data_IF_215533877983
#
_entry.id   IF_215533877983
#
_cell.length_a   1.000
_cell.length_b   1.000
_cell.length_c   1.000
_cell.angle_alpha   90.00
_cell.angle_beta   90.00
_cell.angle_gamma   90.00
#
_symmetry.space_group_name_H-M   'P 1'
#
loop_
_entity.id
_entity.type
_entity.pdbx_description
1 polymer ?
#
# COMPACT_ATOMS: atom_id res chain seq x y z
N UNK A 1 24.55 -66.82 -39.96
CA UNK A 1 24.80 -65.01 -39.31
C UNK A 1 23.52 -65.14 -38.95
N UNK A 2 23.54 -64.79 -37.74
CA UNK A 2 22.44 -64.90 -36.27
C UNK A 2 22.40 -63.56 -36.27
N UNK A 3 21.23 -62.76 -36.72
CA UNK A 3 21.24 -61.33 -36.27
C UNK A 3 20.67 -60.93 -34.72
N UNK A 4 21.02 -60.94 -33.77
CA UNK A 4 20.99 -60.35 -32.54
C UNK A 4 19.36 -59.23 -32.93
N UNK A 5 18.22 -60.18 -32.80
CA UNK A 5 17.42 -58.98 -31.71
C UNK A 5 17.64 -58.36 -30.35
N UNK A 6 18.15 -57.00 -30.58
CA UNK A 6 18.01 -56.06 -28.81
C UNK A 6 16.76 -55.69 -28.65
N UNK A 7 16.11 -57.17 -27.74
CA UNK A 7 14.94 -57.00 -27.33
C UNK A 7 15.19 -55.05 -26.19
N UNK A 8 14.45 -54.46 -26.90
CA UNK A 8 14.51 -53.27 -25.90
C UNK A 8 13.64 -53.24 -25.08
N UNK A 9 14.12 -53.20 -23.57
CA UNK A 9 13.09 -53.54 -22.16
C UNK A 9 11.95 -52.52 -22.42
N UNK A 10 10.70 -52.66 -22.68
CA UNK A 10 10.01 -51.64 -22.21
C UNK A 10 10.06 -51.85 -20.62
N UNK A 11 10.61 -50.85 -19.76
CA UNK A 11 10.78 -50.61 -18.35
C UNK A 11 9.10 -49.74 -17.74
N UNK A 12 8.43 -50.88 -17.78
CA UNK A 12 6.43 -50.22 -17.39
C UNK A 12 6.98 -49.06 -15.84
N UNK A 13 6.76 -48.23 -16.02
CA UNK A 13 6.54 -47.14 -14.53
C UNK A 13 6.40 -47.77 -13.43
N UNK A 14 7.15 -48.08 -12.73
CA UNK A 14 6.77 -48.79 -11.31
C UNK A 14 5.00 -48.17 -10.42
N UNK A 15 4.82 -49.02 -9.83
CA UNK A 15 3.62 -48.10 -9.45
C UNK A 15 3.95 -47.22 -8.40
N UNK A 16 4.91 -47.42 -7.51
CA UNK A 16 5.25 -46.55 -6.80
C UNK A 16 5.79 -44.87 -7.34
N UNK A 17 6.64 -45.26 -8.61
CA UNK A 17 6.81 -43.92 -9.15
C UNK A 17 5.53 -42.72 -9.84
N UNK A 18 4.49 -43.73 -9.71
CA UNK A 18 3.29 -43.28 -9.87
C UNK A 18 2.80 -42.15 -9.15
N UNK A 19 2.59 -43.12 -7.67
CA UNK A 19 2.44 -42.42 -6.47
C UNK A 19 2.97 -41.39 -5.89
N UNK A 20 4.59 -41.43 -5.69
CA UNK A 20 5.62 -40.65 -5.97
C UNK A 20 5.27 -38.78 -6.94
N UNK A 21 5.03 -39.32 -7.86
CA UNK A 21 4.63 -38.37 -9.01
C UNK A 21 3.41 -37.56 -8.56
N UNK A 22 2.51 -38.35 -8.09
CA UNK A 22 0.83 -37.79 -7.71
C UNK A 22 1.18 -36.74 -6.56
N UNK A 23 1.65 -37.50 -5.52
CA UNK A 23 2.55 -36.95 -4.12
C UNK A 23 2.86 -35.23 -4.42
N UNK A 24 4.00 -35.20 -5.17
CA UNK A 24 4.81 -34.10 -5.58
C UNK A 24 3.74 -33.12 -6.53
N UNK A 25 2.36 -33.48 -7.67
CA UNK A 25 2.01 -32.94 -7.82
C UNK A 25 0.73 -32.28 -7.33
N UNK A 26 0.77 -32.98 -6.32
CA UNK A 26 -0.64 -32.19 -5.08
C UNK A 26 -0.07 -31.83 -4.48
N UNK A 27 1.65 -32.24 -3.96
CA UNK A 27 2.03 -31.23 -2.99
C UNK A 27 2.37 -29.68 -3.89
N UNK A 28 2.73 -29.54 -5.14
CA UNK A 28 2.80 -28.43 -6.20
C UNK A 28 1.71 -27.58 -5.80
N UNK A 29 0.44 -28.32 -6.30
CA UNK A 29 -0.94 -27.37 -6.12
C UNK A 29 -1.71 -26.91 -5.36
N UNK A 30 -0.94 -27.19 -3.56
CA UNK A 30 -1.20 -26.48 -2.95
C UNK A 30 -0.68 -25.24 -2.36
N UNK A 31 1.15 -25.53 -2.44
CA UNK A 31 1.63 -24.33 -2.39
C UNK A 31 1.68 -23.06 -3.39
N UNK A 32 0.99 -23.65 -4.78
CA UNK A 32 0.58 -22.68 -5.99
C UNK A 32 -0.55 -22.03 -5.14
N UNK A 33 -1.86 -22.22 -4.71
CA UNK A 33 -2.83 -21.88 -4.50
C UNK A 33 -2.56 -21.06 -3.08
N UNK A 34 -1.78 -21.39 -2.43
CA UNK A 34 -1.44 -20.43 -1.03
C UNK A 34 -0.20 -19.70 -1.19
N UNK A 35 0.54 -19.38 -2.25
CA UNK A 35 1.08 -18.44 -2.96
C UNK A 35 0.43 -17.00 -3.75
N UNK A 36 -0.84 -17.92 -4.43
CA UNK A 36 -1.90 -16.91 -5.08
C UNK A 36 -2.61 -15.96 -3.98
N UNK A 37 -3.32 -16.10 -3.13
CA UNK A 37 -4.01 -15.74 -2.00
C UNK A 37 -3.30 -14.50 -1.21
N UNK A 38 -1.70 -15.34 -0.90
CA UNK A 38 -0.94 -14.15 -0.69
C UNK A 38 -1.47 -12.88 -1.24
N UNK A 39 -0.45 -13.04 -2.37
CA UNK A 39 -0.58 -11.91 -3.48
C UNK A 39 -1.68 -10.96 -3.72
N UNK A 40 -3.11 -11.45 -3.60
CA UNK A 40 -3.88 -11.17 -3.71
C UNK A 40 -4.38 -10.02 -2.50
N UNK A 41 -4.18 -10.65 -1.14
CA UNK A 41 -4.17 -10.14 0.16
C UNK A 41 -3.08 -8.59 0.04
N UNK A 42 -1.51 -8.49 -0.19
CA UNK A 42 -0.52 -7.86 -0.66
C UNK A 42 -1.51 -6.82 -1.71
N UNK A 43 -1.53 -7.04 -2.72
CA UNK A 43 -2.11 -6.14 -3.96
C UNK A 43 -3.32 -5.16 -3.29
N UNK A 44 -4.26 -5.87 -2.57
CA UNK A 44 -5.33 -5.28 -1.86
C UNK A 44 -5.21 -3.97 -1.02
N UNK A 45 -3.77 -4.40 -0.25
CA UNK A 45 -3.20 -3.72 0.95
C UNK A 45 -2.59 -2.53 0.27
N UNK A 46 -1.69 -2.26 -0.90
CA UNK A 46 -1.12 -1.89 -1.28
C UNK A 46 -2.17 -0.87 -2.38
N UNK A 47 -2.97 -1.11 -3.18
CA UNK A 47 -4.19 -0.32 -3.16
C UNK A 47 -4.89 0.54 -2.11
N UNK A 48 -5.12 0.17 -0.92
CA UNK A 48 -5.56 1.17 -0.10
C UNK A 48 -4.81 2.31 0.19
N UNK A 49 -3.76 1.61 0.44
CA UNK A 49 -2.50 2.61 0.81
C UNK A 49 -2.26 3.93 -0.26
N UNK A 50 -2.26 3.37 -1.78
CA UNK A 50 -2.21 4.35 -2.53
C UNK A 50 -3.20 5.70 -2.54
N UNK A 51 -4.56 4.97 -2.45
CA UNK A 51 -5.31 5.30 -2.40
C UNK A 51 -5.65 6.45 -1.23
N UNK A 52 -5.33 6.36 0.00
CA UNK A 52 -4.91 6.96 0.67
C UNK A 52 -4.10 8.28 0.83
N UNK A 53 -2.68 7.76 -0.10
CA UNK A 53 -1.76 8.94 0.21
C UNK A 53 -2.56 9.56 -1.34
N UNK A 54 -3.25 9.59 -2.40
CA UNK A 54 -3.74 10.71 -3.02
C UNK A 54 -4.86 11.28 -1.98
N UNK A 55 -5.89 10.24 -1.23
CA UNK A 55 -6.74 11.47 -0.11
C UNK A 55 -5.65 12.73 0.29
N UNK A 56 -4.67 12.12 0.99
CA UNK A 56 -4.31 13.48 2.02
C UNK A 56 -3.35 14.24 1.06
N UNK A 57 -2.82 14.12 -0.36
CA UNK A 57 -2.48 14.55 -1.07
C UNK A 57 -3.65 16.02 -1.47
N UNK A 58 -4.42 15.47 -1.96
CA UNK A 58 -5.75 16.10 -2.40
C UNK A 58 -6.29 17.33 -1.03
N UNK A 59 -6.00 16.64 -0.12
CA UNK A 59 -6.74 17.66 0.77
C UNK A 59 -4.97 18.75 1.36
N UNK A 60 -4.13 18.19 0.90
CA UNK A 60 -2.79 18.72 1.56
C UNK A 60 -2.84 20.29 0.54
N UNK A 61 -3.03 19.97 -1.44
CA UNK A 61 -3.07 20.96 -2.14
C UNK A 61 -4.10 21.73 -2.13
N UNK A 62 -5.21 21.42 -1.97
CA UNK A 62 -6.44 22.05 -1.78
C UNK A 62 -6.05 23.67 -0.61
N UNK A 63 -5.21 23.15 0.58
CA UNK A 63 -5.41 23.71 2.06
C UNK A 63 -4.04 24.41 1.09
N UNK A 64 -2.96 24.27 0.66
CA UNK A 64 -1.93 24.75 0.30
C UNK A 64 -2.41 25.90 -1.16
N UNK A 65 -3.10 25.68 -2.05
CA UNK A 65 -3.82 26.52 -2.62
C UNK A 65 -4.86 27.83 -2.53
N UNK A 66 -5.21 27.95 -0.81
CA UNK A 66 -6.16 28.71 -0.06
C UNK A 66 -5.18 29.76 -0.16
N UNK A 67 -5.45 30.97 -0.30
CA UNK A 67 -5.25 32.60 -0.14
C UNK A 67 -4.92 32.86 1.23
N UNK A 68 -6.23 32.23 2.17
CA UNK A 68 -5.97 32.67 3.68
C UNK A 68 -6.25 31.35 4.28
N UNK A 69 -5.10 31.36 5.15
CA UNK A 69 -4.97 30.47 6.65
C UNK A 69 -5.99 30.51 7.80
N UNK A 70 -6.51 29.77 8.15
CA UNK A 70 -6.94 29.95 9.93
C UNK A 70 -6.69 28.46 10.32
N UNK A 71 -6.36 28.47 12.04
CA UNK A 71 -6.10 27.86 12.42
C UNK A 71 -7.77 26.94 12.72
N UNK A 72 -7.72 25.83 12.28
CA UNK A 72 -8.72 25.10 12.37
C UNK A 72 -8.72 23.73 12.22
N UNK A 73 -9.87 22.91 12.38
CA UNK A 73 -9.10 21.17 12.76
C UNK A 73 -10.71 20.99 11.80
N UNK A 74 -10.47 20.24 10.35
CA UNK A 74 -11.51 19.63 9.63
C UNK A 74 -11.54 18.52 9.18
N UNK A 75 -12.55 17.52 9.15
CA UNK A 75 -12.91 16.18 8.77
C UNK A 75 -13.59 15.80 7.74
N UNK A 76 -13.56 14.36 7.11
CA UNK A 76 -14.33 14.57 6.19
C UNK A 76 -14.07 13.39 5.89
N UNK A 77 -15.34 12.15 4.90
CA UNK A 77 -15.31 10.97 4.59
C UNK A 77 -14.72 10.76 2.68
N UNK A 78 -13.85 10.27 2.45
CA UNK A 78 -13.77 10.32 1.07
C UNK A 78 -13.54 8.95 0.37
N UNK A 79 -15.03 8.21 0.05
CA UNK A 79 -15.64 6.47 0.11
C UNK A 79 -15.23 5.99 1.04
N UNK A 80 -14.05 5.16 0.84
CA UNK A 80 -13.46 4.08 2.39
C UNK A 80 -12.60 4.98 3.32
N UNK A 81 -12.04 6.08 2.61
CA UNK A 81 -11.41 6.78 3.59
C UNK A 81 -11.74 7.89 4.86
N UNK A 82 -11.11 7.81 5.96
CA UNK A 82 -11.76 9.15 7.20
C UNK A 82 -10.39 9.95 7.04
N UNK A 83 -10.95 11.53 6.79
CA UNK A 83 -10.04 11.89 6.80
C UNK A 83 -9.61 13.40 7.89
N UNK A 84 -8.80 13.61 8.34
CA UNK A 84 -8.58 14.76 9.48
C UNK A 84 -8.02 15.78 9.04
N UNK A 85 -7.73 16.75 8.80
CA UNK A 85 -6.82 18.03 8.68
C UNK A 85 -6.84 18.87 9.51
N UNK A 86 -5.54 19.21 10.17
CA UNK A 86 -5.08 20.36 11.68
C UNK A 86 -4.42 21.03 11.17
N UNK A 87 -5.11 22.78 10.96
CA UNK A 87 -3.98 23.64 11.06
C UNK A 87 -3.50 24.38 12.20
N UNK A 88 -2.68 24.54 12.73
CA UNK A 88 -1.93 25.00 14.11
C UNK A 88 -0.74 26.37 13.49
N UNK A 89 -0.99 27.03 14.41
CA UNK A 89 0.43 27.93 14.32
C UNK A 89 1.83 27.34 14.53
N UNK A 90 2.86 27.62 14.00
CA UNK A 90 4.26 26.89 13.84
C UNK A 90 5.04 27.93 13.49
N UNK A 91 4.69 29.15 13.96
CA UNK A 91 6.13 30.20 14.01
C UNK A 91 7.34 30.00 14.85
N UNK A 92 7.53 29.21 16.20
CA UNK A 92 8.28 28.87 16.78
C UNK A 92 9.37 27.33 15.92
N UNK A 93 8.64 27.36 14.82
CA UNK A 93 9.80 26.67 13.89
C UNK A 93 10.12 27.21 12.66
N UNK A 94 10.30 28.89 12.38
CA UNK A 94 10.30 29.30 11.64
C UNK A 94 11.90 29.46 11.72
N UNK A 95 12.95 29.55 10.75
CA UNK A 95 14.29 29.80 10.61
C UNK A 95 15.05 31.41 11.15
N UNK A 96 13.83 31.62 11.90
CA UNK A 96 14.22 33.48 11.63
C UNK A 96 13.17 33.99 12.14
N UNK A 97 13.52 35.53 12.21
CA UNK A 97 12.25 36.47 12.57
C UNK A 97 11.60 36.51 11.09
N UNK A 98 9.76 36.12 11.39
CA UNK A 98 8.93 36.39 9.39
C UNK A 98 8.79 37.82 9.59
N UNK A 99 9.02 38.30 8.69
CA UNK A 99 8.33 39.29 7.55
C UNK A 99 7.25 39.91 8.25
N UNK A 100 7.05 40.92 8.22
CA UNK A 100 5.60 41.81 9.32
C UNK A 100 4.19 41.53 8.54
N UNK A 101 3.64 40.76 8.77
CA UNK A 101 2.45 40.40 8.13
C UNK A 101 2.16 38.69 7.66
N UNK A 102 3.48 38.04 7.50
CA UNK A 102 4.09 36.84 7.66
C UNK A 102 3.58 35.82 8.38
N UNK A 103 2.94 34.61 8.50
CA UNK A 103 2.50 33.81 9.40
C UNK A 103 3.48 32.63 9.01
N UNK A 104 3.66 31.21 9.87
CA UNK A 104 4.10 30.25 9.32
C UNK A 104 2.70 28.86 10.46
N UNK A 105 2.18 28.37 9.36
CA UNK A 105 0.95 27.19 10.06
C UNK A 105 1.77 25.73 9.50
N UNK A 106 1.66 24.86 10.66
CA UNK A 106 1.62 23.27 9.96
C UNK A 106 0.58 23.00 9.92
N UNK A 107 0.26 22.59 8.61
CA UNK A 107 -1.15 21.52 8.23
C UNK A 107 -0.78 19.96 8.53
N UNK A 108 -1.16 19.39 9.13
CA UNK A 108 -1.05 18.03 9.09
C UNK A 108 -2.64 17.08 9.07
N UNK A 109 -2.33 16.69 8.10
CA UNK A 109 -3.52 15.56 7.38
C UNK A 109 -3.22 14.10 8.21
N UNK A 110 -4.27 13.10 8.07
CA UNK A 110 -4.01 11.67 8.78
C UNK A 110 -5.54 11.54 7.83
N UNK A 111 -5.17 10.23 7.16
CA UNK A 111 -6.13 9.47 7.12
C UNK A 111 -6.45 7.80 7.36
N UNK A 112 -7.14 8.27 7.81
CA UNK A 112 -7.93 6.30 8.12
C UNK A 112 -8.45 5.46 7.72
N UNK A 113 -8.39 4.29 7.15
CA UNK A 113 -8.97 3.26 6.84
C UNK A 113 -9.34 2.02 7.19
N UNK A 114 -10.25 0.59 6.93
CA UNK A 114 -10.43 -0.17 7.01
C UNK A 114 -10.27 -0.20 8.56
N UNK A 115 -9.81 -1.73 9.38
CA UNK A 115 -9.03 -1.86 10.01
C UNK A 115 -7.85 -1.75 11.20
N UNK A 116 -7.15 -0.18 10.97
CA UNK A 116 -6.37 -0.40 11.95
C UNK A 116 -5.34 0.54 10.60
N UNK A 117 -5.56 0.78 9.70
CA UNK A 117 -4.65 1.78 8.86
C UNK A 117 -4.76 3.08 8.99
N UNK A 118 -3.57 3.99 8.37
CA UNK A 118 -4.07 5.10 9.10
C UNK A 118 -2.36 5.45 8.24
N UNK A 119 -2.43 6.90 7.42
CA UNK A 119 -1.09 7.32 7.26
C UNK A 119 -1.62 8.64 7.42
N UNK A 120 -0.12 9.23 7.39
CA UNK A 120 -0.04 11.14 8.18
C UNK A 120 0.73 11.75 7.46
N UNK A 121 0.85 12.82 7.09
CA UNK A 121 1.38 14.02 6.40
C UNK A 121 1.02 15.15 6.99
N UNK A 122 2.76 15.99 7.48
CA UNK A 122 2.68 17.02 7.92
C UNK A 122 3.24 18.32 6.32
N UNK A 123 2.87 19.26 6.31
CA UNK A 123 3.66 20.61 5.78
C UNK A 123 3.98 21.61 6.46
N UNK A 124 4.41 22.61 6.46
CA UNK A 124 4.45 23.86 6.70
C UNK A 124 4.36 24.60 5.39
N UNK A 125 3.47 26.02 5.79
CA UNK A 125 2.84 27.06 4.65
C UNK A 125 2.83 28.25 5.41
N UNK A 126 3.72 29.34 4.70
CA UNK A 126 4.11 30.43 4.82
C UNK A 126 2.38 31.22 4.30
N UNK A 127 1.65 32.04 4.92
CA UNK A 127 0.42 32.81 4.85
C UNK A 127 0.92 34.17 5.37
N UNK A 128 0.02 35.13 4.27
CA UNK A 128 0.00 36.93 4.82
C UNK A 128 -1.78 36.84 5.14
#
# INVERSE_FOLDING_TARGET
MCAGAEAHGQSGFSLVEVLCALAIAAASIVVLSGGATGSLRGARALDMHLGARLVLQSILEDELSAIATVPATRQGDSGAYRWQLKIEPAEALAPGKLPAGVRMYRLTASVAWGRGGEDTASVLKLAR
#
